data_IF_708091194562
#
_entry.id   IF_708091194562
#
_cell.length_a   1.000
_cell.length_b   1.000
_cell.length_c   1.000
_cell.angle_alpha   90.00
_cell.angle_beta   90.00
_cell.angle_gamma   90.00
#
_symmetry.space_group_name_H-M   'P 1'
#
loop_
_entity.id
_entity.type
_entity.pdbx_description
1 polymer ?
#
# COMPACT_ATOMS: atom_id res chain seq x y z
N UNK A 1 -16.95 5.41 3.55
CA UNK A 1 -16.78 4.84 2.27
C UNK A 1 -17.58 3.91 1.35
N UNK A 2 -18.03 4.14 0.51
CA UNK A 2 -19.11 3.44 -0.58
C UNK A 2 -18.91 2.08 -0.90
N UNK A 3 -19.23 0.81 -0.86
CA UNK A 3 -18.60 -0.65 -1.19
C UNK A 3 -17.92 -0.41 -2.07
N UNK A 4 -17.35 -1.48 -2.89
CA UNK A 4 -16.81 -1.44 -4.08
C UNK A 4 -15.91 -0.12 -4.32
N UNK A 5 -14.89 0.45 -3.70
CA UNK A 5 -14.42 1.84 -3.82
C UNK A 5 -13.08 1.67 -3.52
N UNK A 6 -12.37 1.92 -4.23
CA UNK A 6 -11.16 2.57 -3.69
C UNK A 6 -10.77 4.07 -3.61
N UNK A 7 -10.44 4.91 -2.91
CA UNK A 7 -9.90 6.39 -2.61
C UNK A 7 -8.48 6.60 -2.67
N UNK A 8 -8.34 7.51 -3.24
CA UNK A 8 -6.49 7.51 -3.11
C UNK A 8 -6.36 9.11 -2.75
N UNK A 9 -5.50 9.53 -2.28
CA UNK A 9 -5.41 11.07 -2.38
C UNK A 9 -4.05 11.13 -1.79
N UNK A 10 -3.19 12.00 -2.77
CA UNK A 10 -2.09 12.41 -2.51
C UNK A 10 -1.44 13.47 -1.49
N UNK A 11 -0.29 12.84 -0.32
CA UNK A 11 -0.36 13.56 0.70
C UNK A 11 0.42 14.35 0.67
N UNK A 12 1.66 14.10 -0.43
CA UNK A 12 2.97 14.68 -0.30
C UNK A 12 3.50 14.03 -1.37
N UNK A 13 4.28 14.70 -2.11
CA UNK A 13 5.12 14.04 -3.20
C UNK A 13 6.11 14.80 -3.77
N UNK A 14 7.66 14.39 -4.10
CA UNK A 14 8.58 15.09 -4.37
C UNK A 14 9.32 14.11 -5.62
N UNK A 15 10.48 14.45 -5.65
CA UNK A 15 12.23 13.70 -6.49
C UNK A 15 12.08 12.30 -5.76
N UNK A 16 12.17 12.73 -4.05
CA UNK A 16 12.53 11.52 -3.37
C UNK A 16 11.74 10.63 -2.76
N UNK A 17 10.32 11.14 -2.63
CA UNK A 17 9.46 10.73 -1.58
C UNK A 17 7.95 10.26 -2.24
N UNK A 18 7.00 9.66 -2.34
CA UNK A 18 6.01 10.17 -2.20
C UNK A 18 4.97 9.50 -0.92
N UNK A 19 3.90 9.85 -0.25
CA UNK A 19 2.68 9.69 0.31
C UNK A 19 2.04 9.68 -0.26
N UNK A 20 1.05 8.80 -0.37
CA UNK A 20 -0.71 8.54 -0.80
C UNK A 20 -1.28 7.81 0.59
N UNK A 21 -2.34 8.22 1.40
CA UNK A 21 -3.66 7.84 1.51
C UNK A 21 -4.30 6.65 1.03
N UNK A 22 -5.14 5.67 1.31
CA UNK A 22 -5.67 4.96 0.60
C UNK A 22 -6.95 4.52 1.54
N UNK A 23 -8.09 4.52 0.95
CA UNK A 23 -9.47 3.79 1.53
C UNK A 23 -10.04 2.91 0.56
N UNK A 24 -9.65 1.82 0.88
CA UNK A 24 -10.30 0.40 0.30
C UNK A 24 -11.86 -0.25 1.18
N UNK A 25 -12.78 -0.36 0.01
CA UNK A 25 -13.75 -0.87 0.24
C UNK A 25 -13.61 -2.48 0.47
N UNK A 26 -14.29 -3.36 1.62
CA UNK A 26 -14.27 -5.14 1.56
C UNK A 26 -14.48 -5.59 0.22
N UNK A 27 -13.33 -5.97 -0.14
CA UNK A 27 -13.43 -7.23 -1.35
C UNK A 27 -12.81 -6.30 -2.61
N UNK A 28 -11.89 -4.75 -2.30
CA UNK A 28 -11.35 -4.34 -3.59
C UNK A 28 -10.39 -4.78 -3.18
N UNK A 29 -9.05 -4.81 -4.32
CA UNK A 29 -7.98 -5.05 -4.51
C UNK A 29 -7.06 -4.14 -5.85
N UNK A 30 -6.25 -4.26 -5.48
CA UNK A 30 -5.12 -3.64 -6.25
C UNK A 30 -3.90 -5.40 -6.63
N UNK A 31 -3.95 -5.27 -8.27
CA UNK A 31 -3.20 -6.49 -8.99
C UNK A 31 -1.69 -6.88 -8.76
N UNK A 32 -1.35 -7.50 -8.68
CA UNK A 32 0.47 -7.45 -8.74
C UNK A 32 1.10 -6.74 -9.41
N UNK A 33 1.71 -6.07 -9.47
CA UNK A 33 2.73 -5.14 -9.59
C UNK A 33 3.69 -4.90 -9.22
N UNK A 34 4.75 -4.44 -9.37
CA UNK A 34 6.28 -3.97 -9.12
C UNK A 34 6.31 -2.51 -9.00
N UNK A 35 7.63 -2.25 -8.44
CA UNK A 35 7.83 -0.63 -8.41
C UNK A 35 9.56 -0.60 -8.27
N UNK A 36 10.01 0.23 -8.33
CA UNK A 36 11.25 1.00 -8.75
C UNK A 36 12.00 1.32 -7.37
N UNK A 37 11.17 1.87 -6.67
CA UNK A 37 11.80 2.07 -5.17
C UNK A 37 10.81 1.43 -3.71
N UNK A 38 11.54 1.48 -2.96
CA UNK A 38 11.20 1.05 -1.73
C UNK A 38 9.83 0.84 -1.52
N UNK A 39 8.55 0.52 -1.09
CA UNK A 39 7.34 1.19 -0.64
C UNK A 39 7.39 0.77 0.87
N UNK A 40 6.29 1.37 1.86
CA UNK A 40 6.28 1.32 2.93
C UNK A 40 4.75 1.39 3.09
N UNK A 41 4.15 0.27 3.66
CA UNK A 41 2.71 0.56 4.31
C UNK A 41 2.44 0.87 5.78
N UNK A 42 1.78 1.48 6.05
CA UNK A 42 1.24 1.49 7.24
C UNK A 42 -0.17 1.49 7.57
N UNK A 43 -0.89 0.61 8.09
CA UNK A 43 -2.25 0.68 8.32
C UNK A 43 -2.93 1.37 9.67
N UNK A 44 -3.78 2.34 8.81
CA UNK A 44 -4.20 2.94 9.89
C UNK A 44 -5.87 2.95 10.56
N UNK A 45 -6.55 1.84 9.70
CA UNK A 45 -7.81 1.37 10.37
C UNK A 45 -8.31 0.07 9.70
N UNK A 46 -8.42 -0.91 10.22
CA UNK A 46 -9.17 -1.89 9.56
C UNK A 46 -8.16 -2.60 9.23
N UNK A 47 -8.04 -4.28 8.55
CA UNK A 47 -6.91 -4.83 8.14
C UNK A 47 -6.75 -5.32 7.17
N UNK A 48 -5.60 -4.97 6.17
CA UNK A 48 -5.59 -4.98 4.96
C UNK A 48 -4.13 -6.40 4.61
N UNK A 49 -4.68 -7.10 3.42
CA UNK A 49 -3.44 -8.51 2.78
C UNK A 49 -2.63 -7.65 1.88
N UNK A 50 -1.01 -7.72 2.14
CA UNK A 50 -0.07 -7.18 1.34
C UNK A 50 0.31 -9.00 1.07
N UNK A 51 0.28 -9.02 -0.42
CA UNK A 51 1.17 -10.03 -0.82
C UNK A 51 2.81 -10.16 -1.41
N UNK A 52 3.53 -10.29 -0.66
CA UNK A 52 4.73 -9.26 -1.46
C UNK A 52 6.14 -11.03 -1.45
N UNK A 53 5.85 -10.77 -2.86
CA UNK A 53 7.23 -12.18 -3.47
C UNK A 53 5.95 -13.29 -3.02
N UNK A 54 5.05 -13.30 -3.39
CA UNK A 54 4.15 -14.63 -3.46
C UNK A 54 3.76 -15.30 -1.90
N UNK A 55 4.08 -14.28 -1.05
CA UNK A 55 4.31 -14.19 0.74
C UNK A 55 2.64 -13.60 0.65
N UNK A 56 1.91 -13.57 1.60
CA UNK A 56 1.04 -12.74 2.36
C UNK A 56 1.32 -12.53 4.09
N UNK A 57 0.64 -10.78 3.97
CA UNK A 57 0.91 -10.94 5.40
C UNK A 57 -0.78 -10.07 5.37
N UNK A 58 -0.84 -10.16 6.58
CA UNK A 58 -2.16 -9.29 7.23
C UNK A 58 -1.11 -8.18 8.07
N UNK A 59 -1.38 -7.14 7.59
CA UNK A 59 -1.48 -5.54 8.40
C UNK A 59 -2.42 -4.80 8.89
N UNK A 60 -2.45 -5.10 10.50
CA UNK A 60 -3.25 -4.44 11.08
C UNK A 60 -2.75 -2.54 11.74
N UNK A 61 -4.08 -2.28 12.26
CA UNK A 61 -4.03 -0.61 12.52
C UNK A 61 -2.86 -0.70 13.63
N UNK A 62 -1.76 0.42 13.10
CA UNK A 62 -0.38 0.75 13.63
C UNK A 62 0.67 -0.22 13.33
N UNK A 63 0.38 -1.09 12.65
CA UNK A 63 1.09 -2.20 11.88
C UNK A 63 2.11 -1.66 10.94
N UNK A 64 3.57 -2.10 10.40
CA UNK A 64 4.06 -1.15 8.94
C UNK A 64 4.36 -2.59 8.71
N UNK A 65 4.67 -2.47 6.89
CA UNK A 65 5.43 -3.37 6.27
C UNK A 65 6.03 -3.17 4.81
N UNK A 66 7.11 -3.14 4.83
CA UNK A 66 8.50 -2.74 3.84
C UNK A 66 8.20 -4.13 2.40
N UNK A 67 7.66 -3.07 1.61
CA UNK A 67 7.56 -3.43 0.04
C UNK A 67 8.95 -3.71 -0.43
N UNK A 68 9.72 -4.32 -0.54
CA UNK A 68 11.61 -4.04 -1.09
C UNK A 68 10.84 -3.57 -2.95
N UNK A 69 11.90 -2.76 -3.32
CA UNK A 69 11.76 -2.19 -4.64
C UNK A 69 11.80 -3.88 -5.50
N UNK A 70 11.34 -3.82 -6.80
CA UNK A 70 11.25 -4.74 -7.78
C UNK A 70 11.01 -6.30 -7.26
N UNK A 71 10.44 -6.30 -6.19
CA UNK A 71 9.59 -7.29 -5.54
C UNK A 71 7.97 -7.33 -6.21
N UNK A 72 7.53 -8.53 -6.36
CA UNK A 72 6.39 -8.38 -7.01
C UNK A 72 4.98 -8.09 -5.69
N UNK A 73 4.05 -7.15 -5.75
CA UNK A 73 3.32 -7.25 -4.72
C UNK A 73 2.17 -6.78 -4.86
N UNK A 74 0.56 -6.73 -4.33
CA UNK A 74 0.03 -7.04 -4.61
C UNK A 74 -1.03 -6.81 -3.35
N UNK A 75 -2.31 -6.06 -3.55
CA UNK A 75 -3.38 -5.76 -2.25
C UNK A 75 -4.57 -5.88 -1.79
N UNK A 76 -5.06 -6.46 -1.07
CA UNK A 76 -6.71 -7.38 -0.90
C UNK A 76 -6.83 -6.39 -0.05
N UNK A 77 -8.00 -6.12 0.21
CA UNK A 77 -9.21 -5.43 0.98
C UNK A 77 -10.18 -7.05 2.15
N UNK A 78 -9.83 -7.34 2.85
CA UNK A 78 -10.62 -8.45 3.59
C UNK A 78 -12.03 -7.77 4.03
N UNK A 79 -11.92 -6.76 4.52
CA UNK A 79 -12.79 -5.71 5.37
C UNK A 79 -12.04 -4.08 4.65
N UNK A 80 -13.04 -3.04 5.67
CA UNK A 80 -13.03 -1.91 4.79
C UNK A 80 -11.68 -1.44 5.60
N UNK A 81 -10.54 -0.71 4.76
CA UNK A 81 -9.40 -0.75 5.77
C UNK A 81 -8.94 0.77 5.14
N UNK A 82 -8.43 1.73 5.89
CA UNK A 82 -7.27 2.87 5.56
C UNK A 82 -5.82 2.43 5.51
N UNK A 83 -5.27 3.21 4.51
CA UNK A 83 -3.45 2.70 4.71
C UNK A 83 -2.97 3.90 3.97
N UNK A 84 -1.22 4.15 4.30
CA UNK A 84 -0.49 5.19 4.16
C UNK A 84 0.27 4.14 3.52
N UNK A 85 0.70 4.66 1.90
CA UNK A 85 1.72 4.08 1.38
C UNK A 85 2.64 4.98 0.87
N UNK A 86 3.99 5.08 1.42
CA UNK A 86 5.40 5.86 1.39
C UNK A 86 6.50 4.82 0.16
N UNK A 87 6.96 5.60 -0.93
CA UNK A 87 7.18 5.13 -1.61
C UNK A 87 8.61 6.31 -1.76
N UNK A 88 10.27 5.29 -1.58
CA UNK A 88 11.23 6.06 -2.12
C UNK A 88 11.47 6.04 -2.98
N UNK A 89 11.77 6.89 -3.39
CA UNK A 89 12.10 6.64 -5.27
C UNK A 89 14.02 6.14 -4.97
N UNK A 90 14.56 5.96 -6.40
CA UNK A 90 15.99 5.57 -6.20
C UNK A 90 16.67 6.79 -6.73
N UNK A 91 17.88 7.00 -5.68
CA UNK A 91 18.39 7.91 -5.72
C UNK A 91 19.11 7.56 -7.15
N UNK A 92 19.17 8.83 -7.94
CA UNK A 92 20.06 8.91 -9.57
C UNK A 92 21.26 9.87 -9.01
N UNK A 93 22.27 9.70 -9.47
CA UNK A 93 23.57 10.15 -9.43
C UNK A 93 23.63 10.80 -10.58
#
# INVERSE_FOLDING_TARGET
MQPGQVVSKTLAQNDAVSVTLFAFAAGEEIGTHDSTGDAMVTVLEGVGQFTVDGVPYLVKPGEALVMPAKKPHSVYAPENFKWTLTVIFPHNN
#
